data_IF_499785021202
#
_entry.id   IF_499785021202
#
_cell.length_a   1.000
_cell.length_b   1.000
_cell.length_c   1.000
_cell.angle_alpha   90.00
_cell.angle_beta   90.00
_cell.angle_gamma   90.00
#
_symmetry.space_group_name_H-M   'P 1'
#
loop_
_entity.id
_entity.type
_entity.pdbx_description
1 polymer ?
#
# COMPACT_ATOMS: atom_id res chain seq x y z
N UNK A 1 21.56 21.93 -11.74
CA UNK A 1 21.32 20.75 -13.07
C UNK A 1 20.95 19.57 -11.89
N UNK A 2 19.59 18.87 -12.08
CA UNK A 2 19.05 17.60 -11.71
C UNK A 2 19.60 16.54 -12.47
N UNK A 3 20.47 15.68 -11.52
CA UNK A 3 21.32 14.96 -12.98
C UNK A 3 20.47 13.46 -12.45
N UNK A 4 19.75 13.62 -13.36
CA UNK A 4 18.61 12.36 -13.57
C UNK A 4 19.50 11.07 -13.85
N UNK A 5 20.52 10.80 -14.27
CA UNK A 5 21.25 9.90 -14.29
C UNK A 5 21.77 8.94 -13.04
N UNK A 6 21.85 9.67 -12.00
CA UNK A 6 22.26 9.17 -10.31
C UNK A 6 20.54 8.77 -9.96
N UNK A 7 19.78 9.29 -10.48
CA UNK A 7 18.07 8.72 -9.90
C UNK A 7 18.42 7.71 -10.59
N UNK A 8 18.13 7.63 -11.74
CA UNK A 8 18.32 6.14 -12.45
C UNK A 8 18.96 4.73 -12.17
N UNK A 9 20.76 5.20 -11.49
CA UNK A 9 21.49 4.22 -11.18
C UNK A 9 20.62 4.04 -9.60
N UNK A 10 20.18 4.51 -9.07
CA UNK A 10 20.12 4.60 -7.23
C UNK A 10 18.71 3.53 -8.32
N UNK A 11 17.61 3.65 -8.69
CA UNK A 11 16.63 2.07 -9.02
C UNK A 11 17.28 1.23 -9.61
N UNK A 12 18.30 1.49 -10.02
CA UNK A 12 18.64 -0.09 -10.86
C UNK A 12 19.81 -0.85 -9.90
N UNK A 13 20.23 -0.42 -8.91
CA UNK A 13 21.30 -1.17 -8.35
C UNK A 13 20.83 -2.25 -6.91
N UNK A 14 19.47 -1.54 -6.05
CA UNK A 14 18.60 -2.80 -5.10
C UNK A 14 17.81 -3.71 -5.77
N UNK A 15 18.09 -4.74 -5.34
CA UNK A 15 16.92 -5.62 -5.98
C UNK A 15 15.89 -5.11 -4.67
N UNK A 16 15.07 -4.97 -5.38
CA UNK A 16 13.75 -4.53 -4.68
C UNK A 16 13.08 -5.54 -3.34
N UNK A 17 13.28 -4.63 -1.99
CA UNK A 17 12.82 -5.72 -0.93
C UNK A 17 11.74 -6.63 -0.78
N UNK A 18 11.69 -8.31 -0.66
CA UNK A 18 10.33 -8.66 -0.91
C UNK A 18 9.70 -8.72 0.12
N UNK A 19 8.19 -9.03 0.16
CA UNK A 19 7.40 -9.22 1.47
C UNK A 19 7.04 -10.40 1.20
N UNK A 20 6.26 -11.35 2.11
CA UNK A 20 5.58 -12.46 1.68
C UNK A 20 4.82 -12.54 2.64
N UNK A 21 3.58 -12.89 2.42
CA UNK A 21 2.24 -12.68 3.22
C UNK A 21 1.73 -13.91 3.17
N UNK A 22 1.71 -14.48 4.54
CA UNK A 22 1.74 -16.24 5.09
C UNK A 22 -0.20 -15.98 5.45
N UNK A 23 -0.73 -16.64 4.08
CA UNK A 23 -2.04 -17.21 4.70
C UNK A 23 -2.18 -18.80 4.58
N UNK A 24 -3.41 -18.96 5.42
CA UNK A 24 -4.12 -20.04 5.54
C UNK A 24 -4.65 -20.10 4.13
N UNK A 25 -5.25 -21.64 4.02
CA UNK A 25 -5.86 -22.25 2.46
C UNK A 25 -6.82 -21.93 2.69
N UNK A 26 -7.77 -21.76 4.31
CA UNK A 26 -9.08 -20.95 4.39
C UNK A 26 -9.19 -19.31 3.88
N UNK A 27 -7.78 -18.74 4.33
CA UNK A 27 -8.13 -17.56 4.51
C UNK A 27 -7.74 -17.20 3.13
N UNK A 28 -6.51 -17.50 2.17
CA UNK A 28 -6.68 -17.43 0.70
C UNK A 28 -7.65 -17.78 0.03
N UNK A 29 -8.24 -18.76 0.27
CA UNK A 29 -9.84 -18.83 -0.49
C UNK A 29 -10.81 -17.83 0.19
N UNK A 30 -10.93 -17.27 1.32
CA UNK A 30 -11.95 -16.31 1.07
C UNK A 30 -11.42 -14.72 0.85
N UNK A 31 -10.25 -14.66 0.93
CA UNK A 31 -9.08 -13.59 -0.17
C UNK A 31 -10.08 -13.36 -1.59
N UNK A 32 -9.76 -14.76 -2.37
CA UNK A 32 -9.98 -14.93 -3.53
C UNK A 32 -11.78 -14.80 -4.12
N UNK A 33 -12.79 -15.48 -3.06
CA UNK A 33 -13.81 -15.50 -3.07
C UNK A 33 -14.51 -14.29 -2.93
N UNK A 34 -13.87 -13.25 -1.88
CA UNK A 34 -14.09 -11.27 -1.73
C UNK A 34 -13.43 -10.86 -2.88
N UNK A 35 -12.82 -11.43 -3.39
CA UNK A 35 -12.51 -10.35 -5.13
C UNK A 35 -13.47 -11.03 -5.85
N UNK A 36 -13.55 -11.77 -6.12
CA UNK A 36 -15.21 -12.15 -6.70
C UNK A 36 -16.34 -11.80 -6.54
N UNK A 37 -16.43 -11.76 -5.53
CA UNK A 37 -17.70 -10.64 -4.50
C UNK A 37 -17.82 -9.62 -5.32
N UNK A 38 -16.94 -8.89 -5.09
CA UNK A 38 -16.46 -7.25 -5.52
C UNK A 38 -16.22 -6.73 -6.76
N UNK A 39 -15.95 -8.15 -7.57
CA UNK A 39 -15.84 -7.70 -9.05
C UNK A 39 -17.37 -7.93 -9.66
N UNK A 40 -17.90 -8.79 -8.75
CA UNK A 40 -19.66 -8.90 -9.44
C UNK A 40 -20.46 -8.06 -9.04
N UNK A 41 -20.04 -7.34 -7.60
CA UNK A 41 -20.69 -5.99 -7.32
C UNK A 41 -20.35 -4.73 -7.68
N UNK A 42 -19.41 -5.02 -8.59
CA UNK A 42 -19.35 -3.03 -9.06
C UNK A 42 -18.29 -2.43 -8.26
N UNK A 43 -17.77 -2.63 -6.74
CA UNK A 43 -17.56 -1.59 -6.05
C UNK A 43 -17.08 -2.50 -5.05
N UNK A 44 -16.13 -2.04 -3.72
CA UNK A 44 -15.79 -2.23 -2.98
C UNK A 44 -15.96 -1.27 -1.47
N UNK A 45 -17.07 -2.15 -0.71
CA UNK A 45 -17.69 -1.65 0.53
C UNK A 45 -16.82 -1.83 1.90
N UNK A 46 -16.28 -0.90 2.37
CA UNK A 46 -15.83 -1.04 3.86
C UNK A 46 -16.77 -2.05 4.96
N UNK A 47 -17.88 -1.87 4.96
CA UNK A 47 -19.20 -2.68 5.02
C UNK A 47 -19.00 -4.52 4.93
N UNK A 48 -18.24 -4.76 4.29
CA UNK A 48 -17.82 -6.09 3.56
C UNK A 48 -16.86 -6.59 3.23
N UNK A 49 -16.04 -5.52 3.69
CA UNK A 49 -14.29 -5.37 3.46
C UNK A 49 -13.62 -5.92 4.81
N UNK A 50 -13.89 -6.72 5.44
CA UNK A 50 -13.32 -6.89 6.78
C UNK A 50 -11.80 -7.27 7.35
N UNK A 51 -11.02 -6.91 8.20
CA UNK A 51 -9.99 -7.49 8.78
C UNK A 51 -9.31 -7.92 8.90
N UNK A 52 -9.00 -9.24 8.59
CA UNK A 52 -8.56 -10.80 8.07
C UNK A 52 -6.88 -10.50 8.79
N UNK A 53 -6.48 -11.88 9.61
CA UNK A 53 -5.46 -12.33 10.36
C UNK A 53 -4.40 -12.53 9.13
N UNK A 54 -3.04 -12.47 9.29
CA UNK A 54 -2.34 -13.37 8.40
C UNK A 54 -0.76 -13.01 9.00
N UNK A 55 0.44 -13.62 8.43
CA UNK A 55 1.83 -13.44 8.95
C UNK A 55 2.62 -12.58 7.65
N UNK A 56 3.42 -11.89 7.95
CA UNK A 56 4.07 -11.39 7.18
C UNK A 56 5.51 -11.60 7.61
N UNK A 57 6.32 -11.70 6.20
CA UNK A 57 7.50 -12.07 6.22
C UNK A 57 8.45 -11.05 5.93
N UNK A 58 9.26 -10.45 6.32
CA UNK A 58 10.12 -9.44 5.25
C UNK A 58 12.03 -10.04 5.23
N UNK A 59 12.72 -10.42 4.91
CA UNK A 59 14.01 -11.19 4.92
C UNK A 59 13.79 -12.09 6.24
N UNK A 60 14.36 -12.00 7.23
CA UNK A 60 14.48 -13.19 8.65
C UNK A 60 13.45 -13.02 9.56
N UNK A 61 12.40 -11.65 9.23
CA UNK A 61 11.90 -10.58 10.30
C UNK A 61 10.16 -11.73 10.21
N UNK A 62 9.34 -11.96 11.41
CA UNK A 62 8.26 -12.60 10.87
C UNK A 62 7.25 -11.82 11.91
N UNK A 63 6.53 -10.71 11.12
CA UNK A 63 5.10 -10.08 12.29
C UNK A 63 3.89 -10.57 11.75
N UNK A 64 3.24 -10.60 12.83
CA UNK A 64 2.20 -10.77 13.07
C UNK A 64 0.97 -9.41 12.78
N UNK A 65 0.08 -9.49 11.73
CA UNK A 65 -0.60 -8.64 10.64
C UNK A 65 -2.11 -8.78 10.55
N UNK A 66 -3.02 -7.94 10.30
CA UNK A 66 -4.20 -8.05 9.59
C UNK A 66 -3.90 -6.98 8.36
N UNK A 67 -4.58 -7.62 7.30
CA UNK A 67 -4.91 -7.01 6.02
C UNK A 67 -6.22 -7.30 5.64
N UNK A 68 -5.96 -6.07 4.58
CA UNK A 68 -7.68 -6.18 3.80
C UNK A 68 -7.41 -5.61 2.42
N UNK A 69 -8.51 -5.70 1.31
CA UNK A 69 -7.93 -5.15 0.30
C UNK A 69 -8.14 -3.61 0.66
N UNK A 70 -7.42 -2.76 -0.61
CA UNK A 70 -7.59 -1.33 -0.51
C UNK A 70 -8.01 -0.91 -1.60
N UNK A 71 -8.56 0.48 -1.60
CA UNK A 71 -9.46 0.97 -2.27
C UNK A 71 -10.70 1.09 -2.72
N UNK A 72 -11.26 1.65 -3.36
CA UNK A 72 -12.49 1.61 -3.64
C UNK A 72 -13.05 1.45 -5.72
N UNK A 73 -12.01 2.05 -5.96
CA UNK A 73 -12.12 1.51 -7.64
C UNK A 73 -12.07 -0.17 -7.70
N UNK A 74 -12.52 -0.81 -8.50
CA UNK A 74 -13.03 -2.47 -8.94
C UNK A 74 -11.92 -2.70 -10.39
N UNK A 75 -11.18 -1.75 -11.25
CA UNK A 75 -10.91 -1.71 -11.94
C UNK A 75 -9.35 -2.43 -12.14
N UNK A 76 -8.65 -2.71 -10.90
CA UNK A 76 -7.40 -3.69 -10.44
C UNK A 76 -8.29 -4.58 -10.42
N UNK A 77 -9.28 -5.63 -9.46
CA UNK A 77 -10.38 -6.59 -9.73
C UNK A 77 -10.33 -7.33 -10.29
N UNK A 78 -10.91 -6.44 -11.62
CA UNK A 78 -11.69 -6.81 -13.47
C UNK A 78 -10.17 -7.29 -14.10
N UNK A 79 -9.37 -6.93 -13.60
CA UNK A 79 -7.82 -7.37 -14.19
C UNK A 79 -7.14 -8.38 -13.84
N UNK A 80 -7.40 -9.09 -12.73
CA UNK A 80 -6.87 -10.01 -12.15
C UNK A 80 -6.13 -9.79 -10.71
N UNK A 81 -5.93 -8.04 -10.71
CA UNK A 81 -5.02 -8.04 -9.18
C UNK A 81 -5.89 -6.97 -8.59
N UNK A 82 -4.91 -7.12 -7.39
CA UNK A 82 -5.44 -6.66 -5.82
C UNK A 82 -4.84 -5.61 -5.54
N UNK A 83 -5.27 -4.97 -4.19
CA UNK A 83 -4.30 -3.76 -3.91
C UNK A 83 -5.04 -4.06 -2.33
N UNK A 84 -3.47 -4.66 -1.44
CA UNK A 84 -4.33 -4.61 0.21
C UNK A 84 -3.39 -3.38 1.39
N UNK A 85 -4.38 -3.15 2.07
CA UNK A 85 -4.07 -2.73 3.51
C UNK A 85 -3.30 -3.55 4.41
N UNK A 86 -2.23 -3.43 4.55
CA UNK A 86 -1.99 -4.09 6.15
C UNK A 86 -1.70 -3.17 7.19
N UNK A 87 -1.52 -3.95 8.39
CA UNK A 87 -1.95 -2.99 9.94
C UNK A 87 -1.03 -4.51 10.78
N UNK A 88 -0.16 -3.97 11.18
CA UNK A 88 0.68 -4.89 12.23
C UNK A 88 -0.22 -4.74 13.53
N UNK A 89 -0.13 -5.52 14.45
CA UNK A 89 -0.78 -5.44 16.23
C UNK A 89 -0.23 -4.72 16.61
N UNK A 90 -0.94 -3.97 17.81
CA UNK A 90 -0.47 -2.76 18.62
C UNK A 90 0.89 -3.48 19.49
N UNK A 91 1.56 -4.95 19.71
CA UNK A 91 2.31 -5.08 20.37
C UNK A 91 3.76 -5.34 19.22
N UNK A 92 3.10 -5.56 17.99
CA UNK A 92 4.77 -5.44 17.23
C UNK A 92 5.03 -4.27 16.56
N UNK A 93 6.92 -4.30 16.66
CA UNK A 93 7.46 -3.25 16.30
C UNK A 93 8.13 -3.36 15.17
N UNK A 94 7.23 -2.83 13.58
CA UNK A 94 7.88 -3.32 12.44
C UNK A 94 8.25 -1.77 12.36
N UNK A 95 9.99 -2.43 11.30
CA UNK A 95 10.94 -1.21 11.17
C UNK A 95 10.11 0.44 10.64
N UNK A 96 10.64 0.97 11.35
CA UNK A 96 10.50 2.43 11.39
C UNK A 96 8.56 3.27 12.10
N UNK A 97 8.50 2.24 12.69
CA UNK A 97 7.00 2.57 14.05
C UNK A 97 5.93 2.54 13.13
N UNK A 98 6.43 2.02 11.94
CA UNK A 98 5.32 1.97 10.65
C UNK A 98 3.79 0.97 11.11
N UNK A 99 2.79 1.74 11.63
CA UNK A 99 1.33 0.47 12.17
C UNK A 99 0.59 0.10 10.83
N UNK A 100 1.01 1.14 9.87
CA UNK A 100 0.24 0.54 8.00
C UNK A 100 0.65 1.21 7.35
N UNK A 101 0.53 0.46 6.06
CA UNK A 101 0.72 0.97 4.88
C UNK A 101 -0.17 -0.21 3.73
N UNK A 102 -0.19 0.78 2.99
CA UNK A 102 -1.07 -0.01 1.67
C UNK A 102 0.33 -0.25 0.52
N UNK A 103 -0.11 -1.75 -0.03
CA UNK A 103 0.32 -2.09 -0.98
C UNK A 103 -0.71 -2.19 -2.20
N UNK A 104 -0.33 -1.42 -3.22
CA UNK A 104 -0.78 -0.83 -4.65
C UNK A 104 -0.09 -1.30 -5.80
N UNK A 105 -0.49 -2.19 -6.06
CA UNK A 105 -0.13 -3.28 -7.70
C UNK A 105 0.81 -2.19 -8.67
N UNK A 106 1.68 -2.28 -9.33
CA UNK A 106 2.21 -1.77 -10.41
C UNK A 106 2.12 -2.68 -11.30
N UNK A 107 1.71 -2.43 -12.54
CA UNK A 107 1.11 -3.01 -13.55
C UNK A 107 1.96 -3.16 -14.78
N UNK A 108 2.53 -1.61 -14.82
CA UNK A 108 3.70 -1.61 -16.07
C UNK A 108 4.44 -0.24 -15.61
N UNK A 109 5.73 -0.26 -16.18
CA UNK A 109 6.65 0.67 -16.50
C UNK A 109 5.66 2.12 -16.45
N UNK A 110 4.94 1.89 -16.96
CA UNK A 110 4.21 3.96 -17.33
C UNK A 110 3.55 3.71 -15.96
N UNK A 111 3.44 3.01 -15.09
CA UNK A 111 1.92 3.06 -14.38
C UNK A 111 2.66 4.34 -13.49
N UNK A 112 1.24 5.28 -12.96
CA UNK A 112 1.62 6.51 -12.26
C UNK A 112 1.85 6.46 -10.88
N UNK A 113 2.39 5.12 -10.45
CA UNK A 113 2.55 4.51 -9.56
C UNK A 113 3.86 4.70 -8.78
N UNK A 114 4.47 4.68 -10.51
CA UNK A 114 6.27 4.85 -10.54
C UNK A 114 6.35 6.49 -10.25
N UNK A 115 5.55 7.09 -11.40
CA UNK A 115 5.50 8.73 -11.12
C UNK A 115 5.59 9.36 -9.42
N UNK A 116 4.49 9.01 -8.97
CA UNK A 116 4.49 9.04 -7.39
C UNK A 116 5.84 8.65 -6.87
N UNK A 117 6.44 7.66 -7.01
CA UNK A 117 7.46 7.29 -5.84
C UNK A 117 8.80 8.59 -6.45
N UNK A 118 8.50 8.58 -7.60
CA UNK A 118 9.52 9.23 -7.78
C UNK A 118 9.70 11.11 -7.45
N UNK A 119 8.32 11.36 -7.78
CA UNK A 119 7.64 12.43 -7.18
C UNK A 119 7.59 12.96 -5.55
N UNK A 120 7.37 11.83 -4.78
CA UNK A 120 7.81 12.07 -3.20
C UNK A 120 9.32 12.01 -3.01
N UNK A 121 9.86 10.84 -3.69
CA UNK A 121 11.50 11.00 -3.48
C UNK A 121 12.09 12.98 -3.32
N UNK A 122 11.39 13.10 -4.76
CA UNK A 122 12.27 14.27 -5.35
C UNK A 122 11.54 15.34 -3.91
N UNK A 123 10.06 15.38 -3.65
CA UNK A 123 9.76 16.19 -2.76
C UNK A 123 10.31 16.32 -1.57
N UNK A 124 11.20 15.15 -0.87
CA UNK A 124 11.61 15.30 0.06
C UNK A 124 13.42 15.86 -0.26
N UNK A 125 14.05 15.56 -0.71
CA UNK A 125 15.44 16.14 -1.28
C UNK A 125 15.36 17.23 -1.67
N UNK A 126 14.21 17.97 -1.42
CA UNK A 126 13.85 19.58 -1.48
C UNK A 126 13.19 20.22 -0.44
N UNK A 127 13.15 19.32 0.50
CA UNK A 127 12.88 19.42 2.03
C UNK A 127 11.07 19.22 2.33
N UNK A 128 10.93 19.16 1.08
CA UNK A 128 9.07 19.03 1.39
C UNK A 128 8.26 17.96 2.25
N UNK A 129 7.58 18.05 2.79
CA UNK A 129 6.82 16.36 3.68
C UNK A 129 6.27 15.76 2.97
N UNK A 130 6.70 14.58 2.68
CA UNK A 130 5.80 13.78 1.68
C UNK A 130 6.24 12.63 2.35
N UNK A 131 5.23 11.25 2.15
CA UNK A 131 5.54 9.98 2.68
C UNK A 131 6.40 9.13 1.95
N UNK A 132 7.49 8.51 2.51
CA UNK A 132 7.81 7.92 2.01
C UNK A 132 6.92 6.54 1.07
N UNK A 133 7.19 6.04 -0.29
CA UNK A 133 6.79 5.13 -0.85
C UNK A 133 7.98 4.21 -1.46
N UNK A 134 8.33 2.99 -1.61
CA UNK A 134 9.24 2.42 -2.38
C UNK A 134 8.68 1.16 -2.78
N UNK A 135 8.98 0.73 -4.12
CA UNK A 135 8.78 -0.29 -4.43
C UNK A 135 9.47 -1.67 -4.19
N UNK A 136 8.31 -2.70 -3.80
CA UNK A 136 8.40 -3.91 -3.17
C UNK A 136 7.86 -5.27 -4.14
N UNK A 137 8.68 -6.28 -3.79
CA UNK A 137 7.82 -7.37 -4.63
C UNK A 137 7.04 -8.04 -3.29
N UNK A 138 5.97 -8.48 -3.91
CA UNK A 138 5.15 -9.15 -2.97
C UNK A 138 4.63 -10.31 -3.22
N UNK A 139 4.35 -10.93 -2.18
CA UNK A 139 4.48 -12.39 -2.25
C UNK A 139 3.54 -12.83 -1.46
N UNK A 140 2.69 -14.31 -1.86
CA UNK A 140 1.59 -14.88 -1.29
C UNK A 140 1.77 -16.29 -1.14
N UNK A 141 1.83 -16.85 0.00
CA UNK A 141 2.54 -18.29 0.24
C UNK A 141 3.82 -18.48 -0.82
N UNK A 142 4.56 -17.61 -0.59
CA UNK A 142 5.43 -17.25 -1.39
C UNK A 142 5.19 -17.79 -3.32
N UNK A 143 4.57 -17.30 -3.77
CA UNK A 143 4.17 -17.16 -5.23
C UNK A 143 4.01 -15.91 -5.10
N UNK A 144 4.70 -15.33 -6.28
CA UNK A 144 5.27 -14.02 -6.51
C UNK A 144 3.74 -13.30 -7.73
N UNK A 145 3.71 -12.37 -7.01
CA UNK A 145 1.94 -11.24 -6.93
C UNK A 145 2.69 -10.16 -8.24
N UNK A 146 4.48 -10.17 -8.36
CA UNK A 146 5.21 -8.71 -8.50
C UNK A 146 5.17 -7.91 -7.49
N UNK A 147 5.24 -6.85 -8.47
CA UNK A 147 6.05 -5.21 -8.36
C UNK A 147 4.54 -4.57 -7.79
N UNK A 148 4.86 -4.00 -6.47
CA UNK A 148 4.20 -3.23 -5.67
C UNK A 148 4.80 -1.94 -5.17
N UNK A 149 4.15 -0.91 -5.07
CA UNK A 149 4.08 0.52 -4.44
C UNK A 149 3.70 0.37 -2.89
N UNK A 150 4.59 0.19 -2.64
CA UNK A 150 4.67 0.49 -0.32
C UNK A 150 4.56 1.79 0.23
N UNK A 151 3.08 2.01 0.42
CA UNK A 151 2.41 3.47 0.46
C UNK A 151 2.23 3.80 2.47
N UNK A 152 3.34 4.59 2.51
CA UNK A 152 3.08 5.08 3.70
C UNK A 152 1.94 5.83 4.19
N UNK A 153 1.20 5.46 5.04
CA UNK A 153 0.12 6.45 5.35
C UNK A 153 0.60 7.65 6.37
N UNK A 154 -0.10 8.53 6.35
CA UNK A 154 0.19 9.70 7.08
C UNK A 154 -0.70 9.18 8.77
N UNK A 155 -0.12 8.87 9.34
CA UNK A 155 -0.88 8.28 11.23
C UNK A 155 -0.08 9.19 12.07
N UNK A 156 -0.65 8.70 12.88
CA UNK A 156 0.42 9.65 14.38
C UNK A 156 1.84 9.38 14.23
N UNK A 157 2.11 8.27 14.26
CA UNK A 157 2.90 7.33 14.08
C UNK A 157 4.08 8.41 13.02
N UNK A 158 3.73 7.95 11.94
CA UNK A 158 4.31 9.01 11.08
C UNK A 158 5.07 10.03 11.26
N UNK A 159 3.98 11.21 11.87
CA UNK A 159 3.58 12.55 12.12
C UNK A 159 5.02 12.54 13.15
N UNK A 160 4.94 11.78 14.43
CA UNK A 160 6.01 11.32 15.65
C UNK A 160 7.29 11.73 15.20
N UNK A 161 7.52 10.28 13.91
CA UNK A 161 9.02 10.07 13.21
C UNK A 161 9.22 11.49 12.71
N UNK A 162 8.12 12.38 12.25
CA UNK A 162 8.82 13.31 11.14
C UNK A 162 8.67 14.77 12.10
N UNK A 163 9.14 14.41 13.29
CA UNK A 163 9.03 15.33 14.68
C UNK A 163 7.84 16.45 14.40
N UNK A 164 7.09 16.17 13.59
CA UNK A 164 5.45 17.52 13.94
C UNK A 164 4.58 16.93 14.91
N UNK A 165 4.33 18.20 16.05
CA UNK A 165 3.78 17.78 17.44
C UNK A 165 2.38 18.69 17.10
N UNK A 166 2.47 19.51 16.22
CA UNK A 166 1.08 20.51 16.33
C UNK A 166 0.39 20.36 14.45
N UNK A 167 -0.31 19.01 14.21
CA UNK A 167 -1.24 19.16 12.76
C UNK A 167 -2.37 18.64 13.24
N UNK A 168 -3.13 18.71 11.77
CA UNK A 168 -4.55 18.71 11.58
C UNK A 168 -4.23 17.94 10.09
N UNK A 169 -4.91 16.86 10.23
CA UNK A 169 -5.30 15.99 8.96
C UNK A 169 -6.71 16.19 8.19
N UNK A 170 -6.44 17.34 7.03
CA UNK A 170 -7.66 17.46 6.27
C UNK A 170 -8.06 16.19 5.46
N UNK A 171 -9.30 15.88 5.08
CA UNK A 171 -9.42 14.56 4.47
C UNK A 171 -10.42 15.25 3.24
N UNK A 172 -10.29 14.87 1.84
CA UNK A 172 -10.93 15.58 0.90
C UNK A 172 -12.01 14.33 1.18
N UNK A 173 -13.34 14.83 1.20
CA UNK A 173 -14.63 13.92 1.53
C UNK A 173 -14.98 13.55 0.42
N UNK A 174 -14.63 12.97 -0.56
CA UNK A 174 -15.37 12.30 -1.58
C UNK A 174 -16.62 12.20 -2.02
N UNK A 175 -17.46 12.48 -0.86
CA UNK A 175 -18.71 11.85 -0.42
C UNK A 175 -19.55 13.48 -0.80
N UNK A 176 -18.49 14.59 -1.11
CA UNK A 176 -19.44 15.49 -1.67
C UNK A 176 -20.02 15.38 -3.28
N UNK A 177 -19.66 14.38 -3.99
CA UNK A 177 -20.03 14.15 -5.35
C UNK A 177 -21.35 13.26 -5.10
N UNK A 178 -21.59 12.38 -4.09
CA UNK A 178 -22.79 11.13 -4.07
C UNK A 178 -23.59 12.47 -3.17
N UNK A 179 -23.09 13.84 -2.79
CA UNK A 179 -24.70 14.17 -2.03
C UNK A 179 -25.08 15.42 -2.98
N UNK A 180 -24.61 15.78 -4.42
CA UNK A 180 -24.90 16.56 -4.93
C UNK A 180 -24.83 15.93 -6.43
N UNK A 181 -25.36 14.96 -7.00
CA UNK A 181 -25.49 14.42 -8.39
C UNK A 181 -26.21 15.70 -9.25
N UNK A 182 -25.15 16.58 -9.73
CA UNK A 182 -26.14 17.46 -10.97
C UNK A 182 -25.51 18.97 -10.72
N UNK A 183 -24.31 19.25 -10.45
CA UNK A 183 -23.49 20.49 -10.45
C UNK A 183 -22.59 20.08 -11.76
#
# INVERSE_FOLDING_TARGET
>A
ELDFSRLLFKLKEEEPNSLNINLSISDYSNLMSQIEFFTNKGFIKDEYNYWRKAELTEEDDQYKIKYKLHGTSISPLRKGFFNLRIKFNKEEKYLDNERQFNLIRIYNESDEKISTIIINNLAKDIGLLSPEGKSILVKINNVNLGLFYKQVRHSKEWFEKEKITNYSILKNNDDWDKKNPGH
#
